data_IF_213693538639
#
_entry.id   IF_213693538639
#
_cell.length_a   1.000
_cell.length_b   1.000
_cell.length_c   1.000
_cell.angle_alpha   90.00
_cell.angle_beta   90.00
_cell.angle_gamma   90.00
#
_symmetry.space_group_name_H-M   'P 1'
#
loop_
_entity.id
_entity.type
_entity.pdbx_description
1 polymer ?
#
# COMPACT_ATOMS: atom_id res chain seq x y z
N UNK A 1 -3.13 9.94 9.49
CA UNK A 1 -1.27 9.58 9.94
C UNK A 1 -1.91 9.05 8.59
N UNK A 2 -0.56 9.66 7.73
CA UNK A 2 -0.33 9.03 5.80
C UNK A 2 -1.44 7.60 5.93
N UNK A 3 -1.89 7.38 4.84
CA UNK A 3 -2.28 5.99 4.28
C UNK A 3 -1.06 4.79 4.34
N UNK A 4 -0.15 5.49 3.17
CA UNK A 4 0.79 4.95 2.93
C UNK A 4 1.33 4.25 4.01
N UNK A 5 2.21 5.00 5.02
CA UNK A 5 2.65 5.11 6.26
C UNK A 5 2.18 3.95 7.16
N UNK A 6 0.83 3.79 7.27
CA UNK A 6 -0.32 3.05 7.74
C UNK A 6 0.06 1.71 7.18
N UNK A 7 -0.41 1.49 5.49
CA UNK A 7 -0.29 0.28 5.12
C UNK A 7 1.53 -0.36 5.31
N UNK A 8 2.31 0.54 4.99
CA UNK A 8 3.84 -0.04 5.65
C UNK A 8 4.24 -0.43 6.92
N UNK A 9 3.30 -0.06 8.15
CA UNK A 9 3.59 -0.08 8.92
C UNK A 9 2.82 -1.74 9.42
N UNK A 10 1.56 -1.68 8.92
CA UNK A 10 0.61 -2.90 8.62
C UNK A 10 1.16 -4.34 8.18
N UNK A 11 1.85 -4.12 6.77
CA UNK A 11 2.26 -5.09 5.95
C UNK A 11 3.83 -5.57 7.10
N UNK A 12 4.36 -4.65 8.12
CA UNK A 12 5.99 -5.06 8.35
C UNK A 12 7.04 -4.31 7.63
N UNK A 13 8.07 -3.75 8.40
CA UNK A 13 9.54 -4.07 7.27
C UNK A 13 9.91 -5.32 6.78
N UNK A 14 9.83 -5.74 5.88
CA UNK A 14 10.45 -6.93 5.64
C UNK A 14 11.83 -6.63 5.45
N UNK A 15 12.61 -7.88 5.71
CA UNK A 15 13.99 -7.59 5.17
C UNK A 15 14.13 -7.60 3.52
N UNK A 16 14.60 -5.93 3.06
CA UNK A 16 14.42 -5.59 1.87
C UNK A 16 15.35 -6.35 1.20
N UNK A 17 16.21 -7.64 1.49
CA UNK A 17 17.27 -8.59 0.80
C UNK A 17 16.87 -9.51 0.57
N UNK A 18 15.49 -9.66 1.14
CA UNK A 18 14.35 -10.92 0.85
C UNK A 18 12.90 -10.46 0.20
N UNK A 19 13.31 -9.06 -0.12
CA UNK A 19 11.74 -8.69 -1.01
C UNK A 19 12.24 -9.06 -2.27
N UNK A 20 11.31 -9.85 -3.20
CA UNK A 20 11.22 -10.38 -4.24
C UNK A 20 10.08 -9.94 -5.14
N UNK A 21 10.24 -9.41 -6.49
CA UNK A 21 9.03 -9.17 -7.41
C UNK A 21 7.84 -8.46 -6.85
N UNK A 22 6.56 -8.63 -6.86
CA UNK A 22 5.34 -7.92 -6.29
C UNK A 22 5.99 -7.00 -5.04
N UNK A 23 6.27 -8.08 -4.07
CA UNK A 23 6.54 -7.59 -2.54
C UNK A 23 8.05 -5.99 -2.66
N UNK A 24 8.85 -6.56 -3.29
CA UNK A 24 9.50 -5.10 -3.53
C UNK A 24 9.42 -4.36 -4.04
N UNK A 25 8.12 -4.75 -5.13
CA UNK A 25 7.47 -3.66 -5.52
C UNK A 25 6.48 -2.64 -4.75
N UNK A 26 5.56 -3.57 -4.18
CA UNK A 26 4.74 -2.95 -2.77
C UNK A 26 4.90 -2.39 -1.99
N UNK A 27 6.46 -2.47 -1.48
CA UNK A 27 7.44 -1.70 -0.55
C UNK A 27 8.00 -0.59 -0.64
N UNK A 28 8.59 -0.44 -2.22
CA UNK A 28 8.90 0.74 -2.46
C UNK A 28 8.12 1.90 -2.88
N UNK A 29 7.07 1.59 -3.44
CA UNK A 29 6.01 2.43 -4.09
C UNK A 29 5.26 2.68 -2.66
N UNK A 30 4.92 2.07 -1.10
CA UNK A 30 4.61 2.46 -0.28
C UNK A 30 5.91 3.41 0.41
N UNK A 31 6.97 3.30 0.14
CA UNK A 31 7.84 4.41 1.08
C UNK A 31 8.38 5.69 -0.31
N UNK A 32 8.20 5.26 -0.97
CA UNK A 32 8.18 6.74 -1.76
C UNK A 32 6.40 7.73 -1.62
N UNK A 33 5.38 6.54 -1.28
CA UNK A 33 4.08 7.35 -1.05
C UNK A 33 4.69 7.71 0.46
N UNK A 34 4.78 7.36 1.63
CA UNK A 34 4.90 7.87 2.53
C UNK A 34 5.52 9.06 2.98
N UNK A 35 6.56 9.47 2.25
CA UNK A 35 6.62 11.01 2.00
C UNK A 35 5.84 11.98 1.61
N UNK A 36 4.69 11.46 1.05
CA UNK A 36 4.10 12.39 0.18
C UNK A 36 2.65 12.93 1.73
N UNK A 37 2.23 14.03 1.72
CA UNK A 37 0.79 14.37 2.39
C UNK A 37 -0.31 13.91 2.03
N UNK A 38 -0.82 13.07 2.03
CA UNK A 38 -2.02 12.64 2.25
C UNK A 38 -2.91 11.77 3.49
N UNK A 39 -3.97 12.86 3.49
CA UNK A 39 -4.76 12.45 4.86
C UNK A 39 -6.69 11.98 4.57
N UNK A 40 -6.61 10.64 4.50
CA UNK A 40 -7.77 10.04 4.31
C UNK A 40 -7.67 9.28 5.19
N UNK A 41 -9.32 9.79 5.49
CA UNK A 41 -10.30 8.36 6.48
C UNK A 41 -10.43 7.10 5.55
N UNK A 42 -10.86 5.99 6.76
CA UNK A 42 -11.37 4.81 6.17
C UNK A 42 -10.25 3.80 6.05
N UNK A 43 -10.27 2.93 5.39
CA UNK A 43 -9.09 1.76 4.99
C UNK A 43 -7.87 2.94 4.29
N UNK A 44 -6.66 2.06 5.01
CA UNK A 44 -6.10 3.10 4.22
C UNK A 44 -5.13 2.14 2.97
N UNK A 45 -5.54 1.06 2.80
CA UNK A 45 -4.86 0.00 1.21
C UNK A 45 -6.23 0.91 0.43
N UNK A 46 -7.28 1.34 0.39
CA UNK A 46 -8.50 1.94 -0.84
C UNK A 46 -7.88 3.13 -0.50
N UNK A 47 -7.38 4.19 0.08
CA UNK A 47 -6.58 5.10 0.09
C UNK A 47 -5.60 4.85 -1.24
N UNK A 48 -4.18 4.33 -0.53
CA UNK A 48 -3.32 3.99 -1.05
C UNK A 48 -3.80 3.81 -2.95
N UNK A 49 -4.29 3.22 -2.60
CA UNK A 49 -5.14 2.63 -4.54
C UNK A 49 -5.49 3.13 -4.84
N UNK A 50 -6.54 4.18 -4.57
CA UNK A 50 -7.27 5.94 -5.07
C UNK A 50 -5.89 6.19 -5.55
N UNK A 51 -4.88 6.73 -4.95
CA UNK A 51 -4.41 7.69 -4.78
C UNK A 51 -3.55 7.26 -5.84
N UNK A 52 -2.94 5.83 -6.21
CA UNK A 52 -2.33 5.95 -6.89
C UNK A 52 -2.72 5.76 -9.18
N UNK A 53 -4.28 5.57 -8.50
CA UNK A 53 -4.67 5.39 -10.02
C UNK A 53 -5.21 7.23 -9.91
N UNK A 54 -5.37 7.72 -9.18
CA UNK A 54 -5.68 9.76 -9.59
C UNK A 54 -3.91 9.91 -9.95
N UNK A 55 -3.44 9.39 -9.46
CA UNK A 55 -1.86 9.92 -10.13
C UNK A 55 -1.52 9.41 -11.86
N UNK A 56 -2.58 8.93 -11.95
CA UNK A 56 -2.17 8.64 -13.43
C UNK A 56 -0.83 7.49 -13.44
N UNK A 57 -0.57 6.78 -12.42
CA UNK A 57 0.18 5.36 -12.37
C UNK A 57 -0.22 4.35 -13.54
N UNK A 58 0.67 3.24 -13.79
CA UNK A 58 0.36 2.28 -14.62
C UNK A 58 -0.71 1.36 -14.51
N UNK A 59 -1.70 0.99 -14.87
CA UNK A 59 -2.98 0.33 -14.44
C UNK A 59 -2.55 -0.81 -13.58
N UNK A 60 -1.34 -1.61 -14.95
CA UNK A 60 -0.78 -2.70 -14.25
C UNK A 60 -0.04 -3.13 -13.50
N UNK A 61 0.87 -1.86 -12.79
CA UNK A 61 1.35 -1.83 -11.58
C UNK A 61 0.44 -1.63 -10.37
N UNK A 62 -0.73 -0.85 -10.55
CA UNK A 62 -1.77 -0.48 -9.42
C UNK A 62 -2.36 -1.92 -9.22
N UNK A 63 -2.61 -2.70 -10.59
CA UNK A 63 -3.50 -3.68 -9.73
C UNK A 63 -2.10 -5.05 -9.37
N UNK A 64 -0.93 -5.16 -9.71
CA UNK A 64 -0.04 -5.78 -9.20
C UNK A 64 -0.21 -5.46 -7.47
N UNK A 65 0.02 -4.18 -6.88
CA UNK A 65 -0.20 -4.19 -5.70
C UNK A 65 -1.62 -3.91 -5.28
N UNK A 66 -2.64 -4.12 -5.98
CA UNK A 66 -3.97 -4.48 -4.72
C UNK A 66 -4.02 -5.89 -4.83
N UNK A 67 -3.06 -6.95 -5.73
CA UNK A 67 -3.18 -7.96 -5.62
C UNK A 67 -2.79 -8.51 -4.09
N UNK A 68 -1.58 -7.57 -4.44
CA UNK A 68 -1.06 -7.96 -3.34
C UNK A 68 -1.11 -7.43 -1.31
N UNK A 69 -1.91 -6.68 -1.64
CA UNK A 69 -2.77 -5.48 -0.61
C UNK A 69 -4.24 -5.80 -0.46
N UNK A 70 -4.88 -6.34 -1.01
CA UNK A 70 -6.29 -7.09 -0.85
C UNK A 70 -6.31 -7.91 0.07
N UNK A 71 -5.14 -8.90 1.23
CA UNK A 71 -5.53 -9.32 2.08
C UNK A 71 -5.33 -8.89 2.99
N UNK A 72 -4.71 -7.62 3.30
CA UNK A 72 -4.82 -6.68 4.54
C UNK A 72 -5.74 -5.78 4.29
N UNK A 73 -6.16 -5.26 2.92
CA UNK A 73 -7.53 -4.52 2.86
C UNK A 73 -9.10 -5.21 3.55
N UNK A 74 -9.11 -6.50 3.55
CA UNK A 74 -10.24 -7.71 3.98
C UNK A 74 -9.43 -7.39 5.20
N UNK A 75 -8.51 -8.00 5.86
CA UNK A 75 -8.40 -8.05 7.54
C UNK A 75 -8.87 -6.71 8.32
N UNK A 76 -8.23 -5.72 7.35
CA UNK A 76 -8.84 -3.99 8.18
C UNK A 76 -9.88 -4.28 8.01
N UNK A 77 -10.97 -4.59 7.05
CA UNK A 77 -12.37 -4.17 7.01
C UNK A 77 -12.95 -5.30 8.09
N UNK A 78 -12.68 -6.58 8.35
CA UNK A 78 -13.13 -7.19 9.59
C UNK A 78 -12.45 -6.60 10.86
N UNK A 79 -11.95 -5.02 11.20
CA UNK A 79 -11.78 -5.07 12.62
C UNK A 79 -10.22 -5.73 13.15
N UNK A 80 -9.42 -6.22 12.27
CA UNK A 80 -8.15 -6.88 12.47
C UNK A 80 -7.20 -6.12 11.85
N UNK A 81 -6.68 -4.91 12.53
CA UNK A 81 -5.49 -4.14 12.07
C UNK A 81 -4.50 -4.27 13.67
#
# INVERSE_FOLDING_TARGET
MNPYSKVLTLIGVPDPHSLHQADALAHAVLQMGAELTLDVSGNPVDAVLSDLRTRNINENAVNILAARLNPLRDRIARGQS
#
